data_IF_076939178005
#
_entry.id   IF_076939178005
#
_cell.length_a   1.000
_cell.length_b   1.000
_cell.length_c   1.000
_cell.angle_alpha   90.00
_cell.angle_beta   90.00
_cell.angle_gamma   90.00
#
_symmetry.space_group_name_H-M   'P 1'
#
loop_
_entity.id
_entity.type
_entity.pdbx_description
1 polymer ?
#
# COMPACT_ATOMS: atom_id res chain seq x y z
N UNK A 1 7.29 28.28 18.95
CA UNK A 1 8.26 27.92 18.90
C UNK A 1 9.08 27.01 18.05
N UNK A 2 9.24 27.39 17.18
CA UNK A 2 9.50 26.40 15.89
C UNK A 2 11.02 25.76 16.12
N UNK A 3 11.36 24.97 16.48
CA UNK A 3 12.88 24.13 16.34
C UNK A 3 12.61 23.17 15.28
N UNK A 4 14.05 24.00 14.69
CA UNK A 4 14.21 23.08 13.72
C UNK A 4 15.66 22.38 14.28
N UNK A 5 15.94 20.73 13.74
CA UNK A 5 16.66 19.89 14.49
C UNK A 5 17.50 19.21 12.79
N UNK A 6 18.37 20.01 11.95
CA UNK A 6 18.88 18.98 10.75
C UNK A 6 19.51 17.73 11.61
N UNK A 7 19.45 16.90 11.05
CA UNK A 7 19.59 15.61 11.16
C UNK A 7 19.13 14.64 12.63
N UNK A 8 18.61 14.80 13.16
CA UNK A 8 17.64 13.61 14.14
C UNK A 8 18.05 12.76 13.88
N UNK A 9 19.34 12.12 15.02
CA UNK A 9 19.35 10.68 15.06
C UNK A 9 19.01 10.00 15.88
N UNK A 10 17.99 9.29 16.24
CA UNK A 10 17.44 8.70 17.90
C UNK A 10 18.00 7.17 17.85
N UNK A 11 18.46 7.05 18.80
CA UNK A 11 19.05 5.34 18.96
C UNK A 11 18.08 4.57 20.02
N UNK A 12 18.30 3.76 20.14
CA UNK A 12 17.87 2.74 21.28
C UNK A 12 16.43 3.04 21.87
N UNK A 13 15.55 2.49 21.38
CA UNK A 13 14.22 3.11 22.08
C UNK A 13 13.06 3.74 21.07
N UNK A 14 11.98 4.24 21.63
CA UNK A 14 11.08 3.96 21.23
C UNK A 14 11.08 5.86 20.46
N UNK A 15 10.98 6.32 19.43
CA UNK A 15 10.35 7.54 18.86
C UNK A 15 8.25 7.40 19.29
N UNK A 16 7.89 8.27 20.20
CA UNK A 16 7.00 9.00 20.14
C UNK A 16 6.45 10.08 20.32
N UNK A 17 5.51 10.11 18.94
CA UNK A 17 4.88 12.16 18.97
C UNK A 17 3.45 12.06 19.82
N UNK A 18 3.52 12.55 21.09
CA UNK A 18 2.25 12.42 21.60
C UNK A 18 1.33 12.64 21.48
N UNK A 19 1.09 14.23 20.69
CA UNK A 19 0.38 15.04 20.09
C UNK A 19 0.93 15.44 18.42
N UNK A 20 0.07 15.59 17.48
CA UNK A 20 -0.16 16.38 16.33
C UNK A 20 0.29 15.15 15.25
N UNK A 21 0.94 15.50 14.21
CA UNK A 21 1.67 14.64 12.70
C UNK A 21 2.80 14.57 12.57
N UNK A 22 3.33 13.43 12.50
CA UNK A 22 4.87 12.89 12.34
C UNK A 22 4.58 13.09 10.43
N UNK A 23 5.30 13.99 9.54
CA UNK A 23 5.71 14.32 8.55
C UNK A 23 6.95 13.95 7.88
N UNK A 24 7.04 13.22 7.12
CA UNK A 24 8.61 12.82 6.53
C UNK A 24 8.76 13.51 4.94
N UNK A 25 9.44 14.88 5.04
CA UNK A 25 9.40 15.54 3.72
C UNK A 25 9.94 14.84 3.16
N UNK A 26 11.17 14.02 2.80
CA UNK A 26 11.61 13.40 1.33
C UNK A 26 11.81 11.82 2.42
N UNK A 27 11.60 11.44 1.09
CA UNK A 27 12.26 9.66 1.08
C UNK A 27 11.17 8.43 1.61
N UNK A 28 11.85 7.25 1.92
CA UNK A 28 10.48 6.28 2.34
C UNK A 28 10.91 6.08 4.22
N UNK A 29 9.60 5.04 4.27
CA UNK A 29 9.57 4.90 5.76
C UNK A 29 10.12 2.86 5.83
N UNK A 30 11.70 2.85 6.48
CA UNK A 30 11.68 1.19 6.48
C UNK A 30 10.94 0.78 8.00
N UNK A 31 10.24 -0.13 7.64
CA UNK A 31 9.80 -0.89 8.92
C UNK A 31 10.44 -1.83 9.43
N UNK A 32 11.34 -2.49 10.26
CA UNK A 32 11.69 -3.55 10.16
C UNK A 32 10.73 -4.61 10.86
N UNK A 33 9.52 -4.41 11.22
CA UNK A 33 8.51 -4.92 11.49
C UNK A 33 7.07 -4.99 11.19
N UNK A 34 5.77 -4.99 11.91
CA UNK A 34 4.17 -4.67 11.59
C UNK A 34 4.16 -3.06 11.34
N UNK A 35 3.16 -2.68 10.49
CA UNK A 35 2.53 -1.62 10.19
C UNK A 35 1.53 -1.55 10.73
N UNK A 36 0.72 -1.35 12.27
CA UNK A 36 -0.23 -1.08 12.33
C UNK A 36 -1.11 0.54 12.01
N UNK A 37 -2.11 0.49 11.43
CA UNK A 37 -3.16 1.80 10.92
C UNK A 37 -4.01 2.12 12.14
N UNK A 38 -4.28 2.79 12.39
CA UNK A 38 -6.02 2.76 13.44
C UNK A 38 -7.19 3.42 12.84
N UNK A 39 -6.89 3.83 11.43
CA UNK A 39 -7.82 4.84 10.65
C UNK A 39 -7.86 3.86 9.06
N UNK A 40 -7.66 4.90 8.41
CA UNK A 40 -7.53 4.51 6.84
C UNK A 40 -5.85 4.78 6.05
N UNK A 41 -5.06 3.80 5.51
CA UNK A 41 -4.32 3.80 4.89
C UNK A 41 -4.65 4.50 3.34
N UNK A 42 -4.08 5.56 3.50
CA UNK A 42 -4.54 6.28 1.41
C UNK A 42 -2.91 6.12 0.82
N UNK A 43 -3.32 5.78 -0.08
CA UNK A 43 -2.30 5.68 -1.31
C UNK A 43 -2.56 6.50 -2.50
N UNK A 44 -1.57 6.69 -2.79
CA UNK A 44 -1.69 8.02 -4.43
C UNK A 44 -2.48 7.00 -5.39
N UNK A 45 -3.39 7.07 -6.51
CA UNK A 45 -3.25 6.61 -7.86
C UNK A 45 -2.33 5.76 -8.52
N UNK A 46 -2.34 4.96 -8.64
CA UNK A 46 -1.08 4.37 -9.21
C UNK A 46 -0.05 3.52 -8.66
N UNK A 47 -0.24 4.29 -7.36
CA UNK A 47 0.99 3.66 -6.28
C UNK A 47 0.41 2.26 -6.13
N UNK A 48 1.51 1.77 -4.94
CA UNK A 48 1.60 0.15 -4.92
C UNK A 48 2.06 -0.88 -3.72
N UNK A 49 1.05 -1.14 -3.16
CA UNK A 49 1.30 -2.05 -1.95
C UNK A 49 2.13 -3.17 -2.70
N UNK A 50 2.97 -3.36 -2.43
CA UNK A 50 3.77 -4.46 -3.13
C UNK A 50 3.98 -5.40 -2.11
N UNK A 51 4.10 -6.61 -2.37
CA UNK A 51 4.38 -7.67 -1.71
C UNK A 51 5.28 -8.96 -1.54
N UNK A 52 6.03 -8.44 -2.47
CA UNK A 52 7.70 -9.55 -2.90
C UNK A 52 8.73 -8.83 -2.79
N UNK A 53 8.90 -7.84 -1.48
CA UNK A 53 9.86 -6.79 -0.93
C UNK A 53 10.70 -6.33 -1.29
N UNK A 54 10.36 -6.14 -2.77
CA UNK A 54 11.05 -5.18 -3.66
C UNK A 54 10.22 -3.98 -4.39
N UNK A 55 11.05 -2.86 -4.01
CA UNK A 55 10.16 -1.84 -5.31
C UNK A 55 10.24 -1.59 -6.81
N UNK A 56 10.67 -3.02 -6.96
CA UNK A 56 10.83 -3.38 -8.64
C UNK A 56 10.17 -4.79 -8.64
N UNK A 57 9.28 -4.94 -7.46
CA UNK A 57 8.58 -6.56 -7.53
C UNK A 57 7.26 -6.31 -8.68
N UNK A 58 7.44 -7.10 -9.12
CA UNK A 58 5.74 -7.68 -9.71
C UNK A 58 4.65 -7.91 -9.30
N UNK A 59 4.88 -8.69 -8.05
CA UNK A 59 3.68 -8.45 -7.17
C UNK A 59 2.73 -7.35 -5.93
N UNK A 60 1.79 -7.16 -6.62
CA UNK A 60 1.39 -6.03 -6.06
C UNK A 60 -0.25 -5.44 -6.18
N UNK A 61 -0.86 -4.56 -5.10
CA UNK A 61 -2.40 -4.47 -5.18
C UNK A 61 -1.85 -3.23 -5.53
N UNK A 62 -2.92 -2.54 -6.57
CA UNK A 62 -2.73 -1.11 -7.15
C UNK A 62 -4.16 -0.54 -7.42
N UNK A 63 -4.68 0.55 -7.02
CA UNK A 63 -5.66 1.42 -8.20
C UNK A 63 -5.00 1.79 -9.37
N UNK A 64 -5.34 1.36 -10.31
CA UNK A 64 -4.58 1.72 -11.39
C UNK A 64 -5.14 2.34 -12.26
N UNK A 65 -6.55 2.86 -11.88
CA UNK A 65 -7.60 3.72 -12.03
C UNK A 65 -8.86 4.14 -11.71
N UNK A 66 -9.07 5.64 -11.23
CA UNK A 66 -10.35 5.92 -10.89
C UNK A 66 -11.79 4.51 -10.70
N UNK A 67 -12.05 4.18 -9.59
CA UNK A 67 -12.39 3.09 -9.29
C UNK A 67 -12.26 1.83 -9.25
N UNK A 68 -10.96 1.54 -9.48
CA UNK A 68 -10.72 0.25 -10.48
C UNK A 68 -9.03 -0.13 -9.48
N UNK A 69 -9.32 -1.17 -9.07
CA UNK A 69 -7.93 -2.09 -8.24
C UNK A 69 -8.06 -3.39 -9.14
N UNK A 70 -6.41 -3.37 -9.03
CA UNK A 70 -5.62 -5.02 -9.96
C UNK A 70 -5.39 -5.54 -8.65
N UNK A 71 -5.10 -6.43 -8.63
CA UNK A 71 -3.99 -7.30 -8.34
C UNK A 71 -2.99 -8.32 -9.50
N UNK A 72 -1.51 -8.04 -9.37
CA UNK A 72 -0.73 -8.29 -9.95
C UNK A 72 -0.02 -9.49 -9.18
N UNK A 73 0.64 -10.61 -10.41
CA UNK A 73 1.57 -11.48 -9.72
C UNK A 73 2.30 -12.16 -10.64
N UNK A 74 3.25 -11.92 -10.60
CA UNK A 74 4.26 -12.43 -11.44
C UNK A 74 4.23 -11.14 -12.82
N UNK A 75 3.80 -10.13 -12.82
CA UNK A 75 3.80 -8.63 -13.41
C UNK A 75 2.26 -9.09 -14.39
N UNK A 76 1.87 -10.19 -14.62
CA UNK A 76 0.53 -10.33 -14.70
C UNK A 76 -0.85 -10.02 -13.86
N UNK A 77 -1.81 -9.34 -14.52
CA UNK A 77 -2.57 -8.55 -13.34
C UNK A 77 -4.06 -9.50 -13.46
N UNK A 78 -3.48 -10.24 -12.29
CA UNK A 78 -4.52 -11.52 -11.79
C UNK A 78 -5.96 -11.05 -11.21
N UNK A 79 -6.28 -10.32 -11.05
CA UNK A 79 -7.22 -10.02 -10.49
C UNK A 79 -7.83 -8.12 -10.78
N UNK A 80 -8.89 -8.08 -11.73
CA UNK A 80 -9.55 -6.50 -11.56
C UNK A 80 -10.74 -6.30 -10.61
N UNK A 81 -11.47 -5.40 -9.91
CA UNK A 81 -12.38 -5.11 -9.05
C UNK A 81 -12.49 -3.82 -9.47
N UNK A 82 -13.77 -3.91 -9.75
CA UNK A 82 -14.51 -2.08 -10.30
C UNK A 82 -15.90 -1.87 -9.41
N UNK A 83 -15.91 -0.58 -9.62
CA UNK A 83 -17.72 -0.34 -8.51
C UNK A 83 -18.98 -1.70 -9.21
N UNK A 84 -18.52 -1.81 -10.41
CA UNK A 84 -19.62 -2.68 -11.32
C UNK A 84 -19.42 -4.30 -11.47
N UNK A 85 -18.09 -4.79 -10.99
CA UNK A 85 -17.71 -5.86 -11.69
C UNK A 85 -16.27 -6.23 -10.81
N UNK A 86 -16.13 -8.04 -10.97
CA UNK A 86 -15.26 -8.16 -10.44
C UNK A 86 -14.39 -9.67 -11.54
N UNK A 87 -13.36 -9.71 -12.37
CA UNK A 87 -12.66 -9.94 -13.47
C UNK A 87 -11.17 -10.80 -13.08
N UNK A 88 -11.24 -12.01 -13.18
CA UNK A 88 -9.55 -12.63 -13.20
C UNK A 88 -9.14 -12.64 -15.04
N UNK A 89 -7.66 -12.61 -15.06
CA UNK A 89 -7.25 -12.63 -16.14
C UNK A 89 -6.73 -13.91 -16.96
N UNK A 90 -7.42 -15.33 -16.83
CA UNK A 90 -7.19 -16.54 -17.22
C UNK A 90 -8.44 -16.94 -17.20
N UNK A 91 -8.57 -18.28 -18.03
CA UNK A 91 -9.31 -19.11 -17.96
C UNK A 91 -9.69 -20.46 -16.94
N UNK A 92 -9.43 -19.88 -15.61
CA UNK A 92 -9.29 -20.79 -14.56
C UNK A 92 -10.47 -20.35 -13.95
N UNK A 93 -11.67 -20.86 -14.40
CA UNK A 93 -13.20 -21.18 -13.52
C UNK A 93 -13.55 -20.16 -12.39
N UNK A 94 -13.32 -18.92 -12.91
CA UNK A 94 -14.14 -18.00 -11.56
C UNK A 94 -15.46 -18.44 -11.56
N UNK A 95 -15.76 -19.51 -10.56
CA UNK A 95 -16.99 -19.59 -10.09
C UNK A 95 -17.30 -18.55 -9.68
N UNK A 96 -17.96 -17.69 -10.46
CA UNK A 96 -18.56 -16.31 -9.91
C UNK A 96 -20.08 -16.97 -8.66
N UNK A 97 -19.60 -16.54 -7.55
CA UNK A 97 -20.41 -17.02 -6.40
C UNK A 97 -21.56 -15.80 -7.05
N UNK A 98 -22.33 -16.37 -7.72
CA UNK A 98 -23.35 -15.31 -7.77
C UNK A 98 -24.68 -15.73 -6.92
N UNK A 99 -24.50 -14.97 -5.53
CA UNK A 99 -25.46 -14.89 -4.85
C UNK A 99 -27.29 -15.02 -5.18
N UNK A 100 -27.38 -16.30 -5.05
CA UNK A 100 -28.70 -16.77 -5.15
C UNK A 100 -29.74 -16.27 -4.68
#
# INVERSE_FOLDING_TARGET
LVQMFAGLTVRKGDVTVSEGDLTLGVGGITLAGSLTVSGDLIIDATDKIRLDGSSSGDTYISEYSANAVGIWAGGVRSLTVTSTNIAGSGSSKAGMITNA
#
